data_IF_457043275764
#
_entry.id   IF_457043275764
#
_cell.length_a   1.000
_cell.length_b   1.000
_cell.length_c   1.000
_cell.angle_alpha   90.00
_cell.angle_beta   90.00
_cell.angle_gamma   90.00
#
_symmetry.space_group_name_H-M   'P 1'
#
loop_
_entity.id
_entity.type
_entity.pdbx_description
1 polymer ?
#
# COMPACT_ATOMS: atom_id res chain seq x y z
N UNK A 1 -1.44 18.14 9.05
CA UNK A 1 -1.43 16.66 8.89
C UNK A 1 -2.39 16.33 9.39
N UNK A 2 -3.21 15.36 9.57
CA UNK A 2 -4.03 14.80 10.00
C UNK A 2 -3.97 12.90 10.23
N UNK A 3 -5.15 12.38 11.08
CA UNK A 3 -5.28 11.19 11.15
C UNK A 3 -6.51 11.16 11.50
N UNK A 4 -7.25 9.98 11.06
CA UNK A 4 -8.68 9.95 11.54
C UNK A 4 -9.27 8.46 10.86
N UNK A 5 -10.71 8.00 11.38
CA UNK A 5 -11.31 7.17 10.57
C UNK A 5 -12.38 6.71 10.43
N UNK A 6 -13.17 6.78 9.12
CA UNK A 6 -13.57 7.49 8.38
C UNK A 6 -14.82 6.29 7.50
N UNK A 7 -16.27 6.09 8.16
CA UNK A 7 -16.96 5.03 7.46
C UNK A 7 -16.66 5.20 5.73
N UNK A 8 -16.60 4.33 4.61
CA UNK A 8 -16.63 4.14 3.66
C UNK A 8 -17.61 3.17 3.07
N UNK A 9 -18.28 3.82 2.00
CA UNK A 9 -18.85 2.39 0.73
C UNK A 9 -18.24 2.72 -0.51
N UNK A 10 -17.57 1.48 -0.98
CA UNK A 10 -17.19 1.33 -2.34
C UNK A 10 -17.65 0.48 -3.25
N UNK A 11 -18.91 0.68 -3.95
CA UNK A 11 -19.78 0.16 -4.68
C UNK A 11 -19.63 0.38 -5.79
N UNK A 12 -18.98 1.92 -6.31
CA UNK A 12 -19.19 2.61 -8.08
C UNK A 12 -17.41 3.17 -7.95
N UNK A 13 -17.34 3.44 -8.91
CA UNK A 13 -16.38 4.41 -9.54
C UNK A 13 -15.19 3.11 -9.88
N UNK A 14 -13.91 4.25 -9.78
CA UNK A 14 -12.95 3.66 -9.96
C UNK A 14 -12.04 3.04 -8.74
N UNK A 15 -12.41 2.69 -7.73
CA UNK A 15 -12.32 2.31 -6.30
C UNK A 15 -13.21 1.49 -6.42
N UNK A 16 -13.46 0.39 -6.63
CA UNK A 16 -14.68 -0.54 -5.94
C UNK A 16 -14.67 -1.68 -6.20
N UNK A 17 -15.28 -2.13 -5.14
CA UNK A 17 -14.68 -4.16 -4.63
C UNK A 17 -16.35 -4.64 -4.84
N UNK A 18 -17.52 -4.62 -5.72
CA UNK A 18 -18.24 -4.46 -5.42
C UNK A 18 -18.39 -6.42 -6.59
N UNK A 19 -17.18 -6.30 -7.24
CA UNK A 19 -17.24 -7.68 -7.70
C UNK A 19 -16.27 -8.95 -6.64
N UNK A 20 -15.90 -7.83 -5.76
CA UNK A 20 -14.76 -8.99 -5.11
C UNK A 20 -15.80 -9.54 -3.58
N UNK A 21 -16.39 -8.78 -3.30
CA UNK A 21 -17.16 -9.22 -2.42
C UNK A 21 -18.11 -10.28 -2.18
N UNK A 22 -17.56 -10.93 -1.60
CA UNK A 22 -18.73 -12.47 -1.17
C UNK A 22 -17.71 -13.44 -1.74
N UNK A 23 -16.55 -13.41 -2.71
CA UNK A 23 -15.76 -14.09 -3.65
C UNK A 23 -14.36 -14.05 -2.51
N UNK A 24 -13.92 -12.96 -1.81
CA UNK A 24 -12.32 -13.49 -0.68
C UNK A 24 -13.44 -12.90 0.77
N UNK A 25 -12.07 -13.08 1.25
CA UNK A 25 -12.56 -13.34 3.05
C UNK A 25 -12.22 -11.77 3.41
N UNK A 26 -11.84 -10.30 2.23
CA UNK A 26 -11.09 -8.81 3.34
C UNK A 26 -11.76 -8.30 2.26
N UNK A 27 -13.04 -8.32 0.88
CA UNK A 27 -13.33 -6.98 0.66
C UNK A 27 -14.79 -7.20 1.12
N UNK A 28 -14.90 -5.89 1.40
CA UNK A 28 -16.34 -5.21 1.78
C UNK A 28 -16.91 -4.29 0.92
N UNK A 29 -17.73 -3.94 0.71
CA UNK A 29 -18.96 -2.40 0.65
C UNK A 29 -18.52 -1.55 1.36
N UNK A 30 -18.99 -2.04 2.74
CA UNK A 30 -18.96 -0.80 3.77
C UNK A 30 -18.21 -1.38 4.64
N UNK A 31 -17.25 -0.34 5.14
CA UNK A 31 -16.02 -0.79 6.08
C UNK A 31 -15.52 0.54 6.58
N UNK A 32 -14.71 0.91 7.36
CA UNK A 32 -14.12 1.78 8.18
C UNK A 32 -12.67 1.67 7.72
N UNK A 33 -12.51 3.15 6.95
CA UNK A 33 -11.06 2.77 6.69
C UNK A 33 -10.40 4.17 7.98
N UNK A 34 -8.84 3.59 8.64
CA UNK A 34 -8.23 4.37 9.21
C UNK A 34 -7.43 5.05 8.65
N UNK A 35 -7.26 6.40 8.43
CA UNK A 35 -5.53 7.20 7.63
C UNK A 35 -5.06 7.97 8.04
N UNK A 36 -3.81 8.13 7.53
CA UNK A 36 -3.61 9.87 7.93
C UNK A 36 -3.13 10.47 6.69
N UNK A 37 -2.92 11.36 6.63
CA UNK A 37 -2.97 12.65 5.80
C UNK A 37 -1.69 13.30 6.08
N UNK A 38 -0.98 14.28 4.95
CA UNK A 38 0.37 14.86 5.28
C UNK A 38 0.43 15.63 3.83
N UNK A 39 0.35 17.04 4.23
CA UNK A 39 0.33 17.97 2.85
C UNK A 39 1.53 18.92 3.26
N UNK A 40 2.67 18.44 2.68
CA UNK A 40 3.78 18.79 2.73
C UNK A 40 4.95 19.04 4.10
N UNK A 41 3.81 18.09 5.17
CA UNK A 41 4.78 18.16 6.36
C UNK A 41 5.65 16.62 7.28
N UNK A 42 5.40 15.53 6.52
CA UNK A 42 6.50 14.52 6.54
C UNK A 42 6.04 13.91 5.00
N UNK A 43 6.82 12.72 4.76
CA UNK A 43 6.86 11.67 3.84
C UNK A 43 6.68 10.50 4.26
N UNK A 44 7.49 9.70 2.49
CA UNK A 44 7.81 8.37 3.14
C UNK A 44 8.39 7.89 4.33
N UNK A 45 9.90 8.32 4.73
CA UNK A 45 10.41 8.04 5.98
C UNK A 45 9.70 8.00 7.61
N UNK A 46 8.93 8.97 7.31
CA UNK A 46 8.60 9.15 8.31
C UNK A 46 7.16 8.38 7.97
N UNK A 47 6.28 8.29 7.37
CA UNK A 47 4.99 7.44 7.37
C UNK A 47 5.47 5.84 7.72
N UNK A 48 6.38 5.59 6.75
CA UNK A 48 6.88 4.50 6.81
C UNK A 48 7.30 3.87 8.16
N UNK A 49 8.18 4.53 9.27
CA UNK A 49 8.86 4.41 10.18
C UNK A 49 7.60 4.22 11.18
N UNK A 50 6.40 5.19 11.23
CA UNK A 50 5.43 5.39 12.10
C UNK A 50 4.10 3.95 12.01
N UNK A 51 4.29 3.71 10.64
CA UNK A 51 3.10 2.40 10.23
C UNK A 51 4.07 1.22 11.08
N UNK A 52 5.29 0.72 10.52
CA UNK A 52 6.20 -0.23 11.60
C UNK A 52 5.78 -0.14 12.93
N UNK A 53 5.97 0.70 13.28
CA UNK A 53 6.07 1.03 14.79
C UNK A 53 4.42 0.87 15.58
N UNK A 54 3.32 1.53 14.76
CA UNK A 54 2.05 1.03 14.85
C UNK A 54 1.68 -0.49 14.95
N UNK A 55 2.00 -1.12 13.90
CA UNK A 55 2.03 -2.50 13.87
C UNK A 55 2.51 -3.65 14.43
N UNK A 56 4.10 -3.11 14.87
CA UNK A 56 4.83 -4.08 15.67
C UNK A 56 4.96 -3.97 17.09
N UNK A 57 4.81 -2.28 17.62
CA UNK A 57 5.30 -2.37 18.80
C UNK A 57 3.64 -2.16 19.46
N UNK A 58 2.65 -1.65 18.78
CA UNK A 58 1.15 -0.65 19.26
C UNK A 58 0.57 -1.81 19.39
N UNK A 59 -0.05 -2.83 17.96
CA UNK A 59 -1.02 -4.30 17.85
C UNK A 59 0.12 -5.12 17.85
N UNK A 60 1.38 -5.07 18.24
CA UNK A 60 2.26 -6.09 18.39
C UNK A 60 2.06 -7.47 17.34
N UNK A 61 1.81 -6.92 16.19
CA UNK A 61 2.40 -8.16 15.41
C UNK A 61 3.15 -8.92 14.83
N UNK A 62 3.45 -9.93 14.69
CA UNK A 62 4.41 -10.80 14.29
C UNK A 62 5.52 -10.32 13.18
N UNK A 63 6.86 -9.81 13.44
CA UNK A 63 7.34 -9.11 12.55
C UNK A 63 7.80 -9.63 11.84
N UNK A 64 7.64 -11.37 11.54
CA UNK A 64 7.98 -12.39 10.44
C UNK A 64 7.22 -12.93 9.94
N UNK A 65 6.17 -12.40 10.29
CA UNK A 65 4.51 -12.31 9.16
C UNK A 65 4.30 -11.26 8.40
N UNK A 66 5.43 -9.93 8.24
CA UNK A 66 5.04 -8.79 7.81
C UNK A 66 5.85 -8.63 6.18
N UNK A 67 5.15 -8.50 5.24
CA UNK A 67 5.70 -8.22 4.05
C UNK A 67 5.17 -6.75 3.86
N UNK A 68 6.27 -6.21 2.76
CA UNK A 68 6.08 -5.39 2.17
C UNK A 68 6.18 -5.10 1.04
N UNK A 69 5.45 -3.87 -0.15
CA UNK A 69 5.71 -4.02 -1.39
C UNK A 69 6.32 -2.61 -1.83
N UNK A 70 6.90 -2.21 -2.76
CA UNK A 70 7.02 -0.82 -3.53
C UNK A 70 7.25 -0.67 -4.89
N UNK A 71 7.00 0.14 -5.19
CA UNK A 71 6.52 0.38 -6.86
C UNK A 71 7.77 -0.14 -7.80
N UNK A 72 7.46 -1.21 -8.62
CA UNK A 72 8.64 -1.37 -9.33
C UNK A 72 9.29 -0.47 -10.61
N UNK A 73 7.95 0.41 -10.74
CA UNK A 73 8.53 1.04 -11.82
C UNK A 73 7.72 0.97 -13.32
N UNK A 74 7.76 1.87 -14.19
CA UNK A 74 6.61 1.68 -14.91
C UNK A 74 7.72 2.06 -17.04
N UNK A 75 8.39 1.55 -17.48
CA UNK A 75 9.08 1.72 -18.79
C UNK A 75 8.14 2.73 -19.56
N UNK A 76 6.84 2.53 -19.86
CA UNK A 76 6.01 2.93 -20.69
C UNK A 76 5.78 4.45 -20.02
N UNK A 77 5.87 4.98 -19.00
CA UNK A 77 5.44 6.18 -18.29
C UNK A 77 6.86 6.88 -17.92
N UNK A 78 7.74 6.27 -18.33
CA UNK A 78 9.54 6.57 -18.01
C UNK A 78 8.98 6.64 -16.62
N UNK A 79 8.50 5.87 -15.07
CA UNK A 79 8.58 6.24 -14.11
C UNK A 79 9.71 5.07 -13.62
N UNK A 80 10.78 5.20 -12.73
CA UNK A 80 11.86 4.26 -12.07
C UNK A 80 11.16 3.57 -10.52
N UNK A 81 11.75 2.34 -10.27
CA UNK A 81 11.72 2.12 -9.41
C UNK A 81 11.58 2.99 -8.05
N UNK A 82 10.73 2.76 -6.96
CA UNK A 82 10.56 3.77 -5.60
C UNK A 82 11.84 2.84 -4.94
N UNK A 83 12.71 2.97 -5.10
CA UNK A 83 14.29 2.45 -4.45
C UNK A 83 14.03 3.62 -3.08
N UNK A 84 13.77 4.67 -2.67
CA UNK A 84 13.55 5.65 -1.92
C UNK A 84 12.73 5.13 -0.94
N UNK A 85 11.21 4.57 -0.99
CA UNK A 85 10.64 3.80 -0.22
C UNK A 85 11.28 2.40 0.31
N UNK A 86 11.63 1.96 -1.07
CA UNK A 86 12.74 0.49 -0.74
C UNK A 86 13.81 0.68 0.49
N UNK A 87 14.64 1.33 0.70
CA UNK A 87 15.63 1.91 1.53
C UNK A 87 15.20 2.27 2.81
N UNK A 88 14.26 2.86 2.96
CA UNK A 88 13.69 3.37 4.08
C UNK A 88 13.01 2.22 5.05
N UNK A 89 12.28 0.87 3.59
CA UNK A 89 12.11 -0.44 5.12
C UNK A 89 13.04 -1.37 5.26
N UNK A 90 14.33 -1.44 4.31
CA UNK A 90 15.06 -1.78 4.87
C UNK A 90 16.08 -1.47 6.04
N UNK A 91 15.36 -0.51 6.90
CA UNK A 91 15.71 -0.24 8.17
C UNK A 91 15.05 -1.21 9.32
N UNK A 92 14.25 -2.12 8.47
CA UNK A 92 12.95 -2.68 9.49
C UNK A 92 13.14 -4.03 9.25
N UNK A 93 12.78 -4.75 8.09
CA UNK A 93 12.81 -5.64 7.69
C UNK A 93 13.78 -6.38 6.45
N UNK A 94 14.70 -7.49 6.29
CA UNK A 94 15.22 -7.65 5.25
C UNK A 94 14.59 -7.59 3.81
N UNK A 95 15.63 -7.55 2.66
CA UNK A 95 15.24 -7.23 1.45
C UNK A 95 14.30 -8.36 0.70
N UNK A 96 14.67 -9.36 1.12
CA UNK A 96 13.43 -10.65 0.40
C UNK A 96 12.03 -10.26 1.03
N UNK A 97 11.62 -9.44 2.10
CA UNK A 97 10.42 -9.00 2.82
C UNK A 97 9.86 -7.80 1.86
N UNK A 98 10.87 -7.37 0.88
CA UNK A 98 10.71 -5.71 0.07
C UNK A 98 10.59 -6.09 -0.90
N UNK A 99 9.18 -6.30 -1.71
CA UNK A 99 8.58 -7.20 -3.14
C UNK A 99 8.52 -6.31 -3.84
N UNK A 100 9.01 -5.71 -5.33
CA UNK A 100 8.47 -5.26 -6.24
C UNK A 100 6.98 -5.91 -6.46
N UNK A 101 6.37 -4.36 -6.65
CA UNK A 101 4.99 -4.49 -7.31
C UNK A 101 4.86 -3.89 -8.45
N UNK A 102 3.77 -4.12 -9.39
CA UNK A 102 3.53 -3.43 -10.80
C UNK A 102 2.67 -2.15 -10.57
N UNK A 103 2.09 -1.58 -11.90
CA UNK A 103 1.47 -0.42 -11.51
C UNK A 103 0.69 -0.76 -11.03
N UNK A 104 -0.67 -1.66 -11.11
CA UNK A 104 -1.64 -2.16 -10.85
C UNK A 104 -1.85 -1.91 -9.53
N UNK A 105 -0.98 -2.55 -8.55
CA UNK A 105 -1.00 -2.32 -7.34
C UNK A 105 -0.04 -1.85 -6.58
N UNK A 106 1.20 -1.31 -7.10
CA UNK A 106 1.46 -0.14 -6.30
C UNK A 106 2.00 1.19 -6.87
N UNK A 107 1.20 1.78 -8.04
CA UNK A 107 0.59 2.73 -8.75
C UNK A 107 -0.39 3.59 -7.89
N UNK A 108 -1.15 4.31 -7.10
CA UNK A 108 -2.08 4.95 -7.28
C UNK A 108 -2.35 5.75 -7.52
N UNK A 109 -3.62 5.63 -8.37
CA UNK A 109 -4.53 7.01 -9.14
C UNK A 109 -5.56 7.35 -8.50
N UNK A 110 -6.30 8.70 -8.27
CA UNK A 110 -6.92 9.22 -7.76
C UNK A 110 -8.54 9.06 -8.82
N UNK A 111 -8.11 8.93 -9.99
CA UNK A 111 -9.67 8.88 -11.05
C UNK A 111 -8.54 8.80 -12.20
N UNK A 112 -8.49 9.03 -13.60
CA UNK A 112 -8.13 9.28 -15.19
C UNK A 112 -7.43 10.78 -14.86
N UNK A 113 -7.23 11.26 -14.42
CA UNK A 113 -7.07 12.87 -13.99
C UNK A 113 -6.74 12.85 -11.91
N UNK A 114 -5.57 13.78 -11.87
CA UNK A 114 -5.55 14.14 -10.85
C UNK A 114 -4.70 13.72 -9.71
N UNK A 115 -3.80 13.99 -8.67
CA UNK A 115 -2.96 13.50 -7.56
C UNK A 115 -2.70 11.99 -7.81
N UNK A 116 -1.53 11.68 -7.86
CA UNK A 116 -1.24 10.21 -8.35
C UNK A 116 0.27 10.07 -7.33
N UNK A 117 0.60 8.59 -7.51
CA UNK A 117 1.95 8.43 -7.16
C UNK A 117 2.15 6.92 -6.42
N UNK A 118 3.71 6.44 -6.55
CA UNK A 118 3.74 4.82 -6.24
C UNK A 118 3.04 4.87 -4.93
N UNK A 119 2.89 3.88 -4.27
CA UNK A 119 2.56 2.87 -2.99
C UNK A 119 3.33 2.13 -2.41
N UNK A 120 3.16 1.78 -1.37
CA UNK A 120 3.46 0.66 -0.52
C UNK A 120 2.64 0.00 0.40
N UNK A 121 2.26 -1.50 0.08
CA UNK A 121 1.84 -1.83 0.94
C UNK A 121 2.13 -2.87 2.05
N UNK A 122 1.60 -2.79 2.74
CA UNK A 122 2.37 -3.77 3.83
C UNK A 122 1.15 -5.05 4.06
N UNK A 123 1.59 -6.02 4.21
CA UNK A 123 0.84 -7.49 3.94
C UNK A 123 1.28 -8.32 5.44
N UNK A 124 0.40 -9.39 5.70
CA UNK A 124 0.56 -10.31 6.63
C UNK A 124 0.14 -11.16 6.21
N UNK A 125 0.85 -12.58 6.94
CA UNK A 125 0.53 -13.85 6.41
C UNK A 125 0.01 -14.65 7.96
N UNK A 126 -1.25 -14.71 7.85
CA UNK A 126 -1.61 -15.10 9.12
C UNK A 126 -1.98 -16.74 8.90
N UNK A 127 -1.16 -17.62 7.76
CA UNK A 127 -1.52 -18.91 8.07
C UNK A 127 -0.54 -19.69 9.23
N UNK A 128 -1.23 -20.56 9.24
CA UNK A 128 -0.41 -21.80 10.17
C UNK A 128 0.81 -21.53 10.05
N UNK A 129 1.98 -22.12 10.85
CA UNK A 129 3.25 -21.96 10.77
C UNK A 129 3.53 -23.05 10.19
N UNK A 130 2.67 -24.50 10.25
CA UNK A 130 3.30 -25.30 8.92
C UNK A 130 2.76 -25.59 7.96
N UNK A 131 1.84 -24.77 7.47
CA UNK A 131 1.81 -24.13 6.09
C UNK A 131 2.72 -23.13 5.48
N UNK A 132 3.29 -21.95 6.61
CA UNK A 132 4.36 -21.22 6.24
C UNK A 132 6.09 -22.25 6.02
N UNK A 133 6.17 -23.22 6.64
CA UNK A 133 6.94 -23.73 6.58
C UNK A 133 7.30 -24.44 5.38
N UNK A 134 6.38 -24.92 4.06
CA UNK A 134 5.81 -25.53 3.32
C UNK A 134 5.90 -24.66 2.15
N UNK A 135 5.32 -23.48 2.09
CA UNK A 135 5.44 -22.22 1.19
C UNK A 135 5.75 -20.99 2.10
N UNK A 136 6.78 -20.33 1.28
CA UNK A 136 6.76 -18.92 1.99
C UNK A 136 6.01 -17.87 1.73
N UNK A 137 5.47 -16.56 2.91
CA UNK A 137 4.45 -15.83 2.32
C UNK A 137 5.00 -15.07 1.03
N UNK A 138 6.44 -14.97 1.00
CA UNK A 138 7.03 -14.32 -0.03
C UNK A 138 5.79 -14.29 -1.37
N UNK A 139 5.85 -15.80 -1.76
CA UNK A 139 5.04 -16.53 -3.05
C UNK A 139 3.92 -15.92 -2.73
N UNK A 140 3.11 -15.59 -2.14
CA UNK A 140 1.39 -15.61 -2.25
C UNK A 140 1.34 -13.83 -1.56
N UNK A 141 2.25 -12.75 -2.06
CA UNK A 141 1.84 -11.41 -1.37
C UNK A 141 1.08 -10.90 -2.90
N UNK A 142 -0.08 -10.56 -2.86
CA UNK A 142 -0.85 -10.27 -4.02
C UNK A 142 -1.26 -11.39 -5.31
N UNK A 143 -1.41 -12.49 -4.30
CA UNK A 143 -1.95 -13.76 -5.36
C UNK A 143 -3.64 -14.01 -4.82
N UNK A 144 -4.02 -13.66 -4.30
CA UNK A 144 -5.23 -13.70 -4.12
C UNK A 144 -5.34 -14.85 -3.22
N UNK A 145 -4.37 -15.16 -2.30
CA UNK A 145 -4.80 -15.86 -0.99
C UNK A 145 -5.49 -15.55 0.09
N UNK A 146 -6.36 -15.81 0.54
CA UNK A 146 -7.40 -15.80 1.31
C UNK A 146 -6.46 -15.18 2.85
N UNK A 147 -5.46 -15.56 3.23
CA UNK A 147 -4.63 -15.76 3.95
C UNK A 147 -3.38 -14.99 4.36
N UNK A 148 -2.70 -14.18 3.27
CA UNK A 148 -1.88 -13.56 2.78
C UNK A 148 -1.89 -12.05 2.45
N UNK A 149 -2.46 -11.23 3.32
CA UNK A 149 -3.32 -10.39 3.31
C UNK A 149 -3.09 -8.75 3.19
N UNK A 150 -3.18 -7.82 1.91
CA UNK A 150 -3.07 -6.27 2.68
C UNK A 150 -3.34 -5.80 3.78
N UNK A 151 -3.40 -5.83 4.72
CA UNK A 151 -3.98 -4.40 5.72
C UNK A 151 -3.45 -3.14 5.66
N UNK A 152 -2.45 -2.35 4.95
CA UNK A 152 -2.12 -1.45 4.80
C UNK A 152 -1.52 -0.50 3.56
N UNK A 153 -2.11 0.07 2.94
CA UNK A 153 -1.43 0.97 1.96
C UNK A 153 -1.15 2.53 1.87
N UNK A 154 0.15 2.59 1.88
CA UNK A 154 1.20 3.68 2.03
C UNK A 154 0.98 4.54 0.59
N UNK A 155 0.28 5.78 0.32
CA UNK A 155 0.33 6.05 -1.16
C UNK A 155 0.96 7.20 -1.20
N UNK A 156 1.89 7.56 -1.76
CA UNK A 156 3.43 8.74 -1.96
C UNK A 156 2.98 9.40 -2.97
N UNK A 157 2.29 10.70 -2.67
CA UNK A 157 1.01 11.04 -4.15
C UNK A 157 2.56 12.20 -4.51
N UNK A 158 3.11 12.09 -5.63
CA UNK A 158 4.40 12.94 -6.17
C UNK A 158 3.95 13.88 -7.79
N UNK A 159 2.90 13.25 -7.89
CA UNK A 159 2.60 13.38 -9.43
C UNK A 159 1.05 14.01 -9.70
N UNK A 160 0.57 14.80 -10.52
CA UNK A 160 -0.75 15.14 -10.86
C UNK A 160 -0.72 15.08 -12.25
N UNK A 161 -2.30 13.50 -12.47
CA UNK A 161 -1.95 13.16 -14.00
C UNK A 161 -2.95 13.95 -14.78
N UNK A 162 -2.33 14.83 -15.79
CA UNK A 162 -3.30 15.59 -16.54
C UNK A 162 -4.22 15.01 -17.51
N UNK A 163 -5.17 15.75 -18.33
CA UNK A 163 -6.11 15.41 -18.96
C UNK A 163 -5.35 14.43 -20.22
N UNK A 164 -4.63 15.13 -21.04
CA UNK A 164 -3.51 14.15 -21.90
C UNK A 164 -2.76 12.77 -21.52
N UNK A 165 -3.07 12.89 -20.09
CA UNK A 165 -2.22 11.40 -19.70
C UNK A 165 -0.50 12.14 -19.23
N UNK A 166 -0.09 13.04 -19.71
CA UNK A 166 1.15 12.96 -18.71
C UNK A 166 1.00 13.46 -17.55
N UNK A 167 2.21 12.93 -16.94
CA UNK A 167 2.35 13.64 -15.19
C UNK A 167 3.14 14.46 -14.66
N UNK A 168 2.56 15.24 -14.27
CA UNK A 168 3.14 16.53 -13.64
C UNK A 168 3.64 16.81 -12.15
N UNK A 169 4.64 16.76 -12.07
CA UNK A 169 5.33 17.00 -10.44
C UNK A 169 4.13 18.02 -9.51
N UNK A 170 4.10 17.39 -8.27
CA UNK A 170 3.37 17.82 -7.37
C UNK A 170 3.99 19.09 -6.78
N UNK A 171 3.66 20.58 -6.54
CA UNK A 171 4.19 21.24 -5.97
C UNK A 171 4.90 21.36 -4.30
N UNK A 172 3.82 19.91 -3.62
CA UNK A 172 4.40 19.54 -2.46
C UNK A 172 3.89 17.83 -2.15
N UNK A 173 5.01 17.28 -1.70
CA UNK A 173 4.40 15.74 -1.59
C UNK A 173 3.44 15.46 -0.10
N UNK A 174 2.27 14.86 -0.87
CA UNK A 174 1.56 14.48 0.02
C UNK A 174 1.25 13.08 0.42
N UNK A 175 1.48 12.77 1.53
CA UNK A 175 0.91 10.75 2.30
C UNK A 175 -0.74 10.68 1.98
N UNK A 176 -1.24 10.06 1.75
CA UNK A 176 -2.38 9.26 1.85
C UNK A 176 -2.21 7.79 2.29
N UNK A 177 -2.80 7.37 3.57
CA UNK A 177 -2.51 6.24 4.02
C UNK A 177 -4.15 5.87 4.33
N UNK A 178 -4.11 4.32 3.33
CA UNK A 178 -5.75 3.49 4.07
C UNK A 178 -5.25 2.08 4.61
N UNK A 179 -5.83 1.80 5.68
CA UNK A 179 -6.12 0.53 6.71
C UNK A 179 -7.15 0.50 7.18
N UNK A 180 -7.83 -0.75 6.56
CA UNK A 180 -9.11 -1.21 6.37
C UNK A 180 -9.38 -1.81 8.05
#
# INVERSE_FOLDING_TARGET
SVADSQKCLRVSGKHNDLEEVGHDTYHHTMFEMLGNWSFGDYFKKEAISWAWEYLTEVLKLDKERLYVTVFEGSSEEGLERDDEAASFWEAFLPKERIINGNKKDNFWEMGDTGPCGPCSEIHIDIRPDSEREKVSGLALVNQSHPQVIEIWNLVFMQYNRKADGTLEPLPAKVIDTGMG
#
